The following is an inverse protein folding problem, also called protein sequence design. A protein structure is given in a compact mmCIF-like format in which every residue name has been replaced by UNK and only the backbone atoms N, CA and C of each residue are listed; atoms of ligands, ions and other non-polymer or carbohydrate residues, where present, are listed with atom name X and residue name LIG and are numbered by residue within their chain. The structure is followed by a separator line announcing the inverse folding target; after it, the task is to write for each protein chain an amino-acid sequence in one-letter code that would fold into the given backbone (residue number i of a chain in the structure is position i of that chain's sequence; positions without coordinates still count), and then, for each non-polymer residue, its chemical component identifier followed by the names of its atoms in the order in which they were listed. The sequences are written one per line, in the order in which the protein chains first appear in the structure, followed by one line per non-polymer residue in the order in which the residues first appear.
data_IF_994240006742
#
_entry.id   IF_994240006742
#
_cell.length_a   1.000
_cell.length_b   1.000
_cell.length_c   1.000
_cell.angle_alpha   90.00
_cell.angle_beta   90.00
_cell.angle_gamma   90.00
#
_symmetry.space_group_name_H-M   'P 1'
#
loop_
_entity.id
_entity.type
_entity.pdbx_description
1 polymer ?
#
# COMPACT_ATOMS: atom_id res chain seq x y z
N UNK A 1 -4.36 -5.84 -10.05
CA UNK A 1 -4.17 -7.62 -9.78
C UNK A 1 -3.89 -8.01 -9.12
N UNK A 2 -4.49 -8.66 -8.02
CA UNK A 2 -3.77 -9.49 -6.93
C UNK A 2 -3.64 -11.64 -6.83
N UNK A 3 -3.14 -12.08 -6.04
CA UNK A 3 -3.57 -13.26 -5.96
C UNK A 3 -3.07 -13.98 -5.01
N UNK A 4 -4.11 -14.74 -4.29
CA UNK A 4 -4.02 -15.74 -2.79
C UNK A 4 -4.08 -16.77 -3.16
N UNK A 5 -3.34 -17.46 -2.38
CA UNK A 5 -3.60 -19.23 -2.48
C UNK A 5 -3.71 -19.55 -1.20
N UNK A 6 -4.82 -20.60 -1.09
CA UNK A 6 -5.48 -21.01 0.28
C UNK A 6 -5.93 -22.55 -0.34
N UNK A 7 -6.51 -23.21 0.80
CA UNK A 7 -7.49 -24.47 0.30
C UNK A 7 -9.16 -24.09 1.20
N UNK A 8 -9.36 -22.53 0.03
CA UNK A 8 -10.86 -22.42 0.45
C UNK A 8 -12.21 -23.56 -0.04
N UNK A 9 -11.47 -24.68 -0.50
CA UNK A 9 -12.90 -25.50 -0.17
C UNK A 9 -12.52 -26.30 1.28
N UNK A 10 -11.43 -27.10 1.52
CA UNK A 10 -10.78 -27.73 2.56
C UNK A 10 -10.67 -28.94 1.92
N UNK A 11 -10.74 -29.39 0.69
CA UNK A 11 -10.10 -30.69 0.09
C UNK A 11 -8.70 -31.24 0.44
N UNK A 12 -7.80 -29.87 0.86
CA UNK A 12 -6.62 -30.33 0.91
C UNK A 12 -5.10 -30.10 -0.60
N UNK A 13 -6.08 -29.36 -1.61
CA UNK A 13 -5.11 -28.85 -2.24
C UNK A 13 -5.39 -27.33 -2.32
N UNK A 14 -4.10 -26.65 -2.57
CA UNK A 14 -4.46 -25.02 -2.65
C UNK A 14 -5.04 -24.77 -4.22
N UNK A 15 -6.16 -24.13 -3.58
CA UNK A 15 -6.86 -22.59 -4.64
C UNK A 15 -6.34 -21.45 -5.11
N UNK A 16 -6.57 -20.94 -5.74
CA UNK A 16 -6.20 -19.19 -6.05
C UNK A 16 -7.08 -18.86 -6.17
N UNK A 17 -7.15 -17.34 -5.47
CA UNK A 17 -7.86 -16.48 -5.98
C UNK A 17 -7.22 -15.19 -6.98
N UNK A 18 -7.68 -14.79 -7.92
CA UNK A 18 -7.09 -13.80 -8.60
C UNK A 18 -7.59 -12.37 -9.45
N UNK A 19 -7.57 -11.38 -8.17
CA UNK A 19 -8.54 -10.36 -8.66
C UNK A 19 -7.83 -9.72 -9.76
N UNK A 20 -8.98 -8.39 -10.26
CA UNK A 20 -8.84 -8.09 -12.04
C UNK A 20 -8.72 -6.73 -11.25
N UNK A 21 -8.57 -5.65 -12.82
CA UNK A 21 -8.49 -4.35 -13.09
C UNK A 21 -10.14 -4.05 -12.98
N UNK A 22 -10.67 -2.99 -12.64
CA UNK A 22 -11.87 -2.26 -13.24
C UNK A 22 -12.40 -2.93 -14.72
N UNK A 23 -13.92 -3.07 -14.26
CA UNK A 23 -13.93 -3.48 -15.60
C UNK A 23 -14.23 -4.85 -15.83
N UNK A 24 -13.66 -5.56 -15.35
CA UNK A 24 -12.60 -7.42 -15.21
C UNK A 24 -13.62 -7.55 -13.89
N UNK A 25 -13.74 -9.20 -14.04
CA UNK A 25 -14.96 -9.75 -12.61
C UNK A 25 -13.34 -10.76 -12.63
N UNK A 26 -13.32 -10.50 -10.82
CA UNK A 26 -11.99 -11.54 -10.07
C UNK A 26 -12.71 -13.27 -10.31
N UNK A 27 -11.96 -13.78 -9.90
CA UNK A 27 -12.15 -15.13 -10.08
C UNK A 27 -11.50 -16.20 -8.99
N UNK A 28 -12.02 -17.19 -8.67
CA UNK A 28 -11.53 -18.09 -7.51
C UNK A 28 -11.20 -19.52 -8.24
N UNK A 29 -9.90 -19.98 -8.06
CA UNK A 29 -9.97 -21.36 -8.93
C UNK A 29 -9.74 -22.51 -8.31
N UNK A 30 -10.94 -23.62 -7.37
CA UNK A 30 -10.99 -24.43 -7.26
C UNK A 30 -9.99 -25.62 -7.87
N UNK A 31 -8.60 -25.90 -6.83
CA UNK A 31 -8.03 -27.11 -8.08
C UNK A 31 -9.02 -28.51 -7.29
N UNK A 32 -8.68 -29.65 -8.44
CA UNK A 32 -9.09 -30.97 -8.60
C UNK A 32 -7.96 -31.89 -9.08
N UNK A 33 -7.40 -32.46 -8.17
CA UNK A 33 -5.94 -33.32 -8.76
C UNK A 33 -5.07 -33.00 -9.60
N UNK A 34 -6.15 -32.78 -11.43
CA UNK A 34 -5.52 -32.35 -12.20
C UNK A 34 -5.97 -31.04 -12.73
N UNK A 35 -7.07 -30.49 -12.68
CA UNK A 35 -7.81 -29.29 -13.15
C UNK A 35 -7.93 -28.52 -12.20
N UNK A 36 -8.16 -27.08 -12.57
CA UNK A 36 -8.86 -25.84 -11.98
C UNK A 36 -10.08 -25.74 -12.01
N UNK A 37 -11.11 -25.73 -11.46
CA UNK A 37 -12.60 -25.17 -11.55
C UNK A 37 -12.72 -23.35 -10.92
N UNK A 38 -13.27 -22.81 -12.17
CA UNK A 38 -12.85 -21.55 -12.46
C UNK A 38 -14.69 -20.86 -11.34
N UNK A 39 -14.78 -20.31 -10.63
CA UNK A 39 -15.61 -19.46 -10.00
C UNK A 39 -16.19 -17.76 -9.93
N UNK A 40 -16.63 -17.41 -10.24
CA UNK A 40 -16.41 -15.91 -10.55
C UNK A 40 -17.85 -15.51 -9.61
N UNK A 41 -18.47 -16.18 -9.73
CA UNK A 41 -19.91 -15.52 -9.17
C UNK A 41 -20.26 -14.60 -8.26
N UNK A 42 -19.42 -14.58 -7.05
CA UNK A 42 -19.55 -13.80 -5.92
C UNK A 42 -19.08 -12.67 -6.20
N UNK A 43 -18.14 -12.65 -7.39
CA UNK A 43 -17.02 -10.76 -7.55
C UNK A 43 -17.97 -10.27 -8.51
N UNK A 44 -19.09 -10.75 -9.27
CA UNK A 44 -19.56 -10.40 -10.05
C UNK A 44 -20.42 -8.69 -10.41
N UNK A 45 -20.83 -8.38 -8.67
CA UNK A 45 -21.25 -7.12 -8.48
C UNK A 45 -20.17 -6.14 -8.48
N UNK A 46 -18.89 -6.55 -7.82
CA UNK A 46 -17.62 -5.81 -7.66
C UNK A 46 -16.68 -5.42 -9.10
N UNK A 47 -17.28 -5.57 -9.98
CA UNK A 47 -16.66 -5.29 -11.18
C UNK A 47 -15.97 -3.91 -11.31
N UNK A 48 -16.57 -2.75 -10.95
CA UNK A 48 -16.22 -1.70 -11.33
C UNK A 48 -15.30 -1.19 -9.90
N UNK A 49 -15.04 -2.27 -9.33
CA UNK A 49 -13.65 -2.13 -8.04
C UNK A 49 -12.36 -2.49 -8.90
N UNK A 50 -11.08 -1.89 -8.02
CA UNK A 50 -9.91 -2.66 -8.55
C UNK A 50 -8.92 -3.11 -7.81
N UNK A 51 -8.82 -4.73 -7.34
CA UNK A 51 -8.25 -5.40 -6.81
C UNK A 51 -6.77 -5.21 -6.79
N UNK A 52 -6.27 -5.15 -5.95
CA UNK A 52 -5.09 -4.16 -5.45
C UNK A 52 -4.24 -5.29 -4.70
N UNK A 53 -4.61 -6.00 -4.06
CA UNK A 53 -4.31 -6.79 -2.70
C UNK A 53 -5.25 -8.21 -2.34
N UNK A 54 -5.06 -8.99 -1.48
CA UNK A 54 -6.25 -9.96 -0.95
C UNK A 54 -5.09 -10.82 0.10
N UNK A 55 -6.13 -11.19 0.97
CA UNK A 55 -6.11 -11.98 2.27
C UNK A 55 -6.85 -13.34 2.45
N UNK A 56 -6.43 -14.23 2.45
CA UNK A 56 -7.05 -15.54 2.92
C UNK A 56 -6.88 -15.58 4.51
N UNK A 57 -8.29 -16.19 5.29
CA UNK A 57 -8.49 -16.18 6.78
C UNK A 57 -9.55 -16.99 7.12
N UNK A 58 -9.44 -17.46 8.35
CA UNK A 58 -10.68 -17.23 9.38
C UNK A 58 -11.14 -15.70 9.63
N UNK A 59 -11.64 -15.42 9.31
CA UNK A 59 -12.32 -14.08 9.99
C UNK A 59 -13.41 -13.96 10.67
N UNK A 60 -14.32 -15.20 10.61
CA UNK A 60 -15.74 -14.83 11.64
C UNK A 60 -15.80 -15.94 12.55
N UNK A 61 -14.23 -16.84 12.71
CA UNK A 61 -13.89 -18.03 13.73
C UNK A 61 -15.09 -19.28 13.53
N UNK A 62 -15.70 -19.43 12.30
CA UNK A 62 -16.27 -20.35 11.72
C UNK A 62 -15.27 -22.13 11.28
N UNK A 63 -14.33 -21.49 10.82
CA UNK A 63 -13.32 -22.83 10.59
C UNK A 63 -13.28 -22.47 8.91
N UNK A 64 -14.20 -22.28 8.42
CA UNK A 64 -13.35 -21.90 6.99
C UNK A 64 -12.45 -21.28 5.80
N UNK A 65 -11.87 -21.08 5.53
CA UNK A 65 -10.92 -19.71 4.94
C UNK A 65 -11.85 -19.20 4.27
N UNK A 66 -12.07 -17.88 4.44
CA UNK A 66 -12.64 -16.71 4.15
C UNK A 66 -11.55 -15.89 2.79
N UNK A 67 -12.20 -14.56 2.39
CA UNK A 67 -11.37 -14.07 1.51
C UNK A 67 -11.89 -12.45 1.40
N UNK A 68 -10.24 -11.79 2.00
CA UNK A 68 -10.31 -10.06 2.11
C UNK A 68 -9.90 -9.85 0.93
N UNK A 69 -10.42 -8.29 0.34
CA UNK A 69 -10.15 -8.11 -0.85
C UNK A 69 -9.59 -6.69 -0.90
N UNK A 70 -8.54 -6.23 -0.83
CA UNK A 70 -8.09 -4.72 -0.93
C UNK A 70 -8.71 -4.42 -2.06
N UNK A 71 -9.34 -2.97 -1.98
CA UNK A 71 -9.79 -1.81 -3.40
C UNK A 71 -8.44 -0.84 -3.33
N UNK A 72 -8.26 -0.36 -4.64
CA UNK A 72 -7.59 0.53 -4.71
C UNK A 72 -7.98 1.41 -6.11
N UNK A 73 -6.44 1.81 -6.55
CA UNK A 73 -6.32 2.37 -7.83
C UNK A 73 -6.92 3.59 -7.65
N UNK A 74 -6.50 4.81 -8.72
CA UNK A 74 -5.94 6.33 -9.12
C UNK A 74 -7.01 6.82 -9.99
N UNK A 75 -8.06 5.95 -10.22
CA UNK A 75 -9.19 6.43 -11.00
C UNK A 75 -10.26 6.69 -11.01
N UNK A 76 -10.66 6.68 -9.44
CA UNK A 76 -12.03 6.50 -9.18
C UNK A 76 -11.56 8.62 -8.08
N UNK A 77 -12.21 9.12 -8.10
CA UNK A 77 -12.82 10.02 -6.91
C UNK A 77 -12.97 9.53 -5.51
N UNK A 78 -12.22 10.85 -5.09
CA UNK A 78 -12.41 10.44 -3.93
C UNK A 78 -13.31 10.54 -2.88
N UNK A 79 -13.68 9.79 -2.01
CA UNK A 79 -15.07 9.23 -1.74
C UNK A 79 -16.07 8.33 -2.43
N UNK A 80 -14.82 7.37 -3.54
CA UNK A 80 -15.69 6.29 -4.32
C UNK A 80 -16.16 5.02 -3.14
N UNK A 81 -17.21 4.27 -3.82
CA UNK A 81 -17.60 3.42 -2.74
C UNK A 81 -16.92 2.43 -3.51
N UNK A 82 -16.26 2.28 -4.57
CA UNK A 82 -15.30 1.12 -5.25
C UNK A 82 -14.00 1.24 -4.43
N UNK A 83 -13.77 2.21 -3.46
CA UNK A 83 -12.10 1.99 -2.86
C UNK A 83 -12.84 1.59 -1.09
N UNK A 84 -13.97 0.67 -1.22
CA UNK A 84 -14.21 0.34 -0.60
C UNK A 84 -13.38 -1.29 -0.01
N UNK A 85 -12.51 -1.60 0.72
CA UNK A 85 -12.34 -3.04 0.80
C UNK A 85 -13.83 -4.18 1.09
N UNK A 86 -13.21 -5.79 1.12
CA UNK A 86 -14.36 -6.00 0.95
C UNK A 86 -13.69 -7.91 1.18
N UNK A 87 -14.99 -8.28 2.40
CA UNK A 87 -14.71 -9.32 2.67
C UNK A 87 -15.61 -10.11 2.20
N UNK A 88 -15.47 -11.42 2.20
CA UNK A 88 -16.37 -12.78 1.58
C UNK A 88 -16.32 -13.51 2.26
N UNK A 89 -17.36 -13.95 3.00
CA UNK A 89 -17.16 -15.04 3.84
C UNK A 89 -17.27 -16.18 3.06
N UNK A 90 -16.96 -17.59 3.88
CA UNK A 90 -16.89 -18.59 3.29
C UNK A 90 -17.94 -19.35 3.72
N UNK A 91 -19.16 -19.88 3.37
CA UNK A 91 -19.87 -21.20 3.97
C UNK A 91 -19.70 -22.69 4.36
N UNK A 92 -18.23 -22.70 3.52
CA UNK A 92 -17.49 -24.29 3.68
C UNK A 92 -18.49 -25.19 2.73
N UNK A 93 -18.99 -24.33 1.74
CA UNK A 93 -19.58 -25.25 0.61
C UNK A 93 -19.30 -24.97 -0.87
N UNK A 94 -18.54 -24.22 -0.89
CA UNK A 94 -17.54 -23.37 -1.68
C UNK A 94 -18.92 -21.97 -2.37
N UNK A 95 -19.29 -21.65 -1.35
CA UNK A 95 -20.24 -20.25 -1.77
C UNK A 95 -19.76 -19.18 -0.65
N UNK A 96 -19.02 -18.35 -1.25
CA UNK A 96 -18.97 -17.06 -0.86
C UNK A 96 -19.74 -16.25 -0.84
N UNK A 97 -19.74 -15.16 0.74
CA UNK A 97 -21.07 -14.26 0.12
C UNK A 97 -20.01 -13.09 0.89
N UNK A 98 -20.24 -11.78 0.52
CA UNK A 98 -19.82 -10.51 0.40
C UNK A 98 -20.74 -10.23 1.84
N UNK A 99 -20.00 -9.90 2.70
CA UNK A 99 -20.10 -9.47 4.36
C UNK A 99 -20.23 -7.84 4.33
N UNK A 100 -21.35 -7.09 3.88
CA UNK A 100 -21.65 -5.94 3.55
C UNK A 100 -21.29 -4.85 5.11
N UNK A 101 -21.42 -5.71 6.39
CA UNK A 101 -20.99 -5.30 7.47
C UNK A 101 -19.77 -5.26 8.27
N UNK A 102 -18.75 -5.86 7.18
CA UNK A 102 -17.87 -5.99 7.64
C UNK A 102 -16.76 -4.81 7.98
N UNK A 103 -16.68 -3.25 6.85
CA UNK A 103 -16.41 -2.28 7.18
C UNK A 103 -17.37 -1.15 6.65
N UNK A 104 -18.13 -1.12 7.39
CA UNK A 104 -19.72 -0.41 7.44
C UNK A 104 -19.13 0.74 7.82
N UNK A 105 -18.38 0.93 8.96
CA UNK A 105 -18.20 1.95 9.92
C UNK A 105 -16.83 2.54 9.32
N UNK A 106 -16.08 1.93 8.73
CA UNK A 106 -14.67 2.47 8.55
C UNK A 106 -14.59 3.24 7.17
N UNK A 107 -13.92 4.70 7.44
CA UNK A 107 -14.21 5.97 6.90
C UNK A 107 -13.02 6.39 6.18
N UNK A 108 -12.41 5.07 5.14
CA UNK A 108 -11.63 5.47 4.24
C UNK A 108 -11.63 5.77 2.93
N UNK A 109 -10.96 6.87 2.58
CA UNK A 109 -11.15 7.57 1.31
C UNK A 109 -9.81 7.31 0.27
N UNK A 110 -8.71 6.78 0.94
CA UNK A 110 -7.33 6.25 0.28
C UNK A 110 -6.86 4.85 -0.31
N UNK A 111 -6.40 4.91 -1.55
CA UNK A 111 -6.37 3.45 -2.35
C UNK A 111 -5.41 2.34 -1.36
N UNK A 112 -6.02 1.38 -0.81
CA UNK A 112 -5.50 0.63 -0.06
C UNK A 112 -4.55 -0.28 -0.80
N UNK A 113 -2.83 -0.67 -0.90
CA UNK A 113 -2.05 -1.08 -1.32
C UNK A 113 -1.44 -2.28 -0.89
N UNK A 114 -1.64 -2.69 0.38
CA UNK A 114 -1.50 -3.73 0.64
C UNK A 114 -2.70 -4.80 2.35
N UNK A 115 -2.52 -5.59 2.92
CA UNK A 115 -3.54 -5.78 3.78
C UNK A 115 -2.14 -6.68 4.30
N UNK A 116 -2.27 -6.73 5.98
CA UNK A 116 -1.85 -7.70 6.39
C UNK A 116 -2.40 -8.33 8.04
N UNK A 117 -2.32 -9.21 8.12
CA UNK A 117 -3.17 -9.85 9.64
C UNK A 117 -2.44 -10.65 10.46
N UNK A 118 -2.97 -9.77 11.82
CA UNK A 118 -2.00 -10.56 12.86
C UNK A 118 -3.61 -10.74 14.24
N UNK A 119 -3.11 -11.54 14.99
CA UNK A 119 -4.30 -10.92 16.76
C UNK A 119 -2.92 -9.85 17.51
N UNK A 120 -3.63 -8.65 17.11
CA UNK A 120 -3.08 -7.35 17.89
C UNK A 120 -3.49 -7.47 19.24
N UNK A 121 -4.75 -7.18 19.49
CA UNK A 121 -5.26 -7.35 20.69
C UNK A 121 -5.22 -8.52 21.63
N UNK A 122 -4.78 -9.35 21.36
CA UNK A 122 -4.64 -11.03 21.98
C UNK A 122 -6.11 -11.85 22.41
N UNK A 123 -6.65 -11.73 21.29
CA UNK A 123 -8.20 -11.90 21.81
C UNK A 123 -8.57 -13.26 20.79
N UNK A 124 -7.35 -13.62 20.14
CA UNK A 124 -7.79 -15.00 19.17
C UNK A 124 -7.76 -14.83 17.61
N UNK A 125 -8.85 -14.00 17.46
CA UNK A 125 -9.00 -13.36 16.07
C UNK A 125 -7.91 -12.38 15.80
N UNK A 126 -8.67 -12.66 14.11
CA UNK A 126 -7.42 -11.61 13.01
C UNK A 126 -7.80 -10.60 12.83
N UNK A 127 -7.13 -9.82 13.14
CA UNK A 127 -7.10 -8.09 12.64
C UNK A 127 -5.99 -8.03 11.80
N UNK A 128 -6.84 -6.24 11.28
CA UNK A 128 -6.05 -6.17 10.08
C UNK A 128 -5.22 -4.98 10.35
N UNK A 129 -3.81 -4.60 9.86
CA UNK A 129 -3.51 -3.66 8.92
C UNK A 129 -3.53 -3.17 7.47
N UNK A 130 -4.16 -2.15 7.42
CA UNK A 130 -4.21 -1.44 5.76
C UNK A 130 -3.43 -0.73 5.52
N UNK A 131 -2.57 -1.08 4.86
CA UNK A 131 -1.53 -0.19 4.25
C UNK A 131 -2.17 0.92 3.13
N UNK A 132 -1.80 2.07 3.03
CA UNK A 132 -3.16 2.87 1.90
C UNK A 132 -1.42 3.59 1.08
N UNK A 133 -1.20 3.61 -0.15
CA UNK A 133 -0.65 4.41 -1.35
C UNK A 133 -0.66 5.99 -1.46
N UNK A 134 -1.73 5.98 -1.82
CA UNK A 134 -2.44 7.35 -2.36
C UNK A 134 -3.60 7.78 -2.18
N UNK A 135 -3.81 8.67 -1.71
CA UNK A 135 -5.43 9.73 -2.29
C UNK A 135 -5.54 10.03 -3.63
N UNK A 136 -6.53 9.32 -3.86
CA UNK A 136 -7.08 9.30 -5.30
C UNK A 136 -6.68 10.83 -6.19
N UNK A 137 -5.85 11.14 -6.82
CA UNK A 137 -5.45 12.39 -7.25
C UNK A 137 -4.09 13.03 -7.33
N UNK A 138 -3.59 12.19 -6.06
CA UNK A 138 -2.68 13.19 -5.33
C UNK A 138 -1.28 12.41 -4.76
N UNK A 139 -0.48 12.30 -5.72
CA UNK A 139 0.39 11.42 -5.62
C UNK A 139 1.41 12.22 -4.93
N UNK A 140 2.45 11.13 -3.65
CA UNK A 140 3.28 12.17 -2.71
C UNK A 140 3.45 12.27 -1.68
N UNK A 141 2.09 12.72 -1.65
CA UNK A 141 1.11 12.69 -0.23
C UNK A 141 1.22 11.88 0.47
N UNK A 142 1.92 11.68 2.17
CA UNK A 142 1.23 10.60 3.14
C UNK A 142 0.30 9.89 3.31
N UNK A 143 -0.33 8.66 3.04
CA UNK A 143 -2.02 8.74 3.73
C UNK A 143 -1.66 7.82 4.83
N UNK A 144 -3.39 8.14 5.45
CA UNK A 144 -3.30 7.27 6.66
C UNK A 144 -3.38 6.16 6.71
N UNK A 145 -2.72 5.13 7.19
CA UNK A 145 -3.29 3.69 7.32
C UNK A 145 -3.70 2.93 8.26
N UNK A 146 -4.26 1.93 8.82
CA UNK A 146 -5.25 1.32 9.68
C UNK A 146 -5.29 0.42 10.37
N UNK A 147 -5.42 0.21 11.94
CA UNK A 147 -5.77 -1.09 12.25
C UNK A 147 -6.79 -1.08 12.29
N UNK A 148 -7.47 -2.05 12.22
CA UNK A 148 -9.06 -2.64 12.25
C UNK A 148 -8.84 -4.08 13.15
N UNK A 149 -9.76 -3.71 13.90
CA UNK A 149 -9.75 -4.67 15.23
C UNK A 149 -11.38 -5.61 14.80
N UNK A 150 -11.14 -6.71 14.97
CA UNK A 150 -12.40 -7.90 14.16
C UNK A 150 -12.99 -7.98 15.93
N UNK A 151 -14.35 -8.41 15.48
CA UNK A 151 -14.92 -8.79 16.71
C UNK A 151 -15.80 -9.98 16.55
N UNK A 152 -14.37 -11.10 16.16
CA UNK A 152 -14.51 -12.96 15.71
C UNK A 152 -15.75 -12.86 15.30
N UNK A 153 -16.44 -12.10 14.33
CA UNK A 153 -17.42 -12.44 13.45
C UNK A 153 -17.32 -11.59 12.26
N UNK A 154 -16.19 -11.11 11.29
CA UNK A 154 -15.57 -10.59 10.16
C UNK A 154 -16.42 -9.17 10.08
N UNK A 155 -16.55 -8.52 11.52
CA UNK A 155 -16.73 -6.58 11.18
C UNK A 155 -15.68 -6.12 12.41
N UNK A 156 -14.98 -5.28 11.54
CA UNK A 156 -13.91 -4.12 11.99
C UNK A 156 -14.27 -3.24 12.30
N UNK A 157 -13.56 -2.68 13.61
CA UNK A 157 -13.13 -1.01 13.94
C UNK A 157 -12.31 -0.87 13.55
N UNK A 158 -12.02 0.49 13.51
CA UNK A 158 -11.18 1.38 12.57
C UNK A 158 -10.57 1.77 14.46
N UNK A 159 -9.68 1.35 15.21
CA UNK A 159 -8.88 1.74 15.75
C UNK A 159 -7.54 2.13 16.19
N UNK A 160 -7.17 2.51 14.85
CA UNK A 160 -5.52 3.27 14.19
C UNK A 160 -5.14 4.50 15.03
N UNK A 161 -6.32 5.49 15.77
CA UNK A 161 -5.56 6.60 16.51
C UNK A 161 -5.09 6.15 17.68
N UNK A 162 -5.96 4.91 18.34
CA UNK A 162 -5.37 4.11 19.43
C UNK A 162 -3.95 3.16 19.42
N UNK A 163 -4.12 2.45 18.07
CA UNK A 163 -2.86 1.93 18.19
C UNK A 163 -1.32 3.04 17.51
N UNK A 164 -1.77 3.51 16.57
CA UNK A 164 -0.47 4.58 16.05
C UNK A 164 -0.32 5.96 16.91
N UNK A 165 -1.53 6.49 17.21
CA UNK A 165 -1.34 7.68 17.14
C UNK A 165 -0.67 8.62 16.11
N UNK A 166 0.20 9.98 16.71
CA UNK A 166 0.84 10.27 15.35
C UNK A 166 1.44 9.49 14.17
N UNK A 167 1.75 8.02 14.50
CA UNK A 167 2.48 7.43 13.36
C UNK A 167 1.48 6.53 12.37
N UNK A 168 -0.04 7.62 11.99
CA UNK A 168 -0.76 6.89 11.22
C UNK A 168 -0.21 7.30 9.89
N UNK A 169 0.50 8.40 9.67
CA UNK A 169 0.76 8.90 8.41
C UNK A 169 2.50 8.41 8.30
N UNK A 170 2.40 7.43 7.79
CA UNK A 170 3.72 6.21 7.81
C UNK A 170 4.75 6.47 6.61
N UNK A 171 3.46 7.07 5.42
CA UNK A 171 4.36 7.37 3.78
C UNK A 171 3.12 6.67 3.16
N UNK A 172 3.66 6.29 1.58
CA UNK A 172 2.77 6.06 0.59
C UNK A 172 3.59 4.22 0.71
N UNK A 173 2.58 3.31 1.34
CA UNK A 173 2.65 2.33 1.39
C UNK A 173 2.39 1.44 0.68
N UNK A 174 3.38 0.86 -0.05
CA UNK A 174 3.32 -0.30 -1.24
C UNK A 174 3.17 -2.14 -0.45
N UNK A 175 3.66 -2.07 0.53
CA UNK A 175 3.60 -3.81 1.25
C UNK A 175 3.84 -3.54 2.64
N UNK A 176 3.31 -4.50 3.21
CA UNK A 176 3.32 -4.74 4.50
C UNK A 176 3.56 -6.23 5.17
N UNK A 177 4.04 -6.82 6.44
CA UNK A 177 3.96 -8.18 7.10
C UNK A 177 4.08 -8.07 8.34
N UNK A 178 3.11 -8.93 8.67
CA UNK A 178 3.40 -9.23 10.13
C UNK A 178 4.28 -10.19 10.87
N UNK A 179 5.51 -9.91 11.30
CA UNK A 179 6.41 -11.24 11.51
C UNK A 179 7.37 -10.79 12.84
N UNK A 180 7.49 -11.64 14.08
CA UNK A 180 8.03 -11.97 14.92
C UNK A 180 9.68 -11.90 14.46
N UNK A 181 10.62 -10.98 14.59
CA UNK A 181 11.96 -10.77 13.68
C UNK A 181 12.67 -10.42 14.39
N UNK A 182 12.38 -10.47 16.00
CA UNK A 182 13.42 -10.92 17.58
C UNK A 182 13.07 -12.37 18.41
N UNK A 183 12.07 -12.97 17.68
CA UNK A 183 11.36 -14.45 18.13
C UNK A 183 11.26 -14.19 19.73
N UNK A 184 10.46 -13.14 20.15
CA UNK A 184 9.90 -12.94 21.67
C UNK A 184 8.83 -13.49 21.91
N UNK A 185 7.92 -14.03 20.20
CA UNK A 185 6.50 -14.35 20.48
C UNK A 185 5.92 -13.57 20.22
N UNK A 186 5.84 -11.88 19.91
CA UNK A 186 5.18 -10.78 19.43
C UNK A 186 5.47 -10.34 18.05
N UNK A 187 4.45 -10.36 17.00
CA UNK A 187 5.13 -10.11 15.85
C UNK A 187 4.84 -8.61 15.60
N UNK A 188 6.21 -8.24 15.41
CA UNK A 188 6.41 -6.78 14.78
C UNK A 188 5.83 -6.59 13.19
N UNK A 189 4.94 -5.41 12.93
CA UNK A 189 4.41 -5.00 11.59
C UNK A 189 5.53 -4.06 11.15
N UNK A 190 6.31 -4.99 9.30
CA UNK A 190 7.06 -4.31 8.94
C UNK A 190 6.38 -3.26 7.29
N UNK A 191 6.47 -2.41 7.05
CA UNK A 191 6.13 -1.60 6.02
C UNK A 191 6.99 -1.16 4.99
N UNK A 192 6.60 -1.10 3.88
CA UNK A 192 7.91 -1.12 3.08
C UNK A 192 6.70 0.16 2.20
N UNK A 193 7.41 1.46 1.34
CA UNK A 193 6.60 1.89 0.08
C UNK A 193 7.58 2.93 -0.35
N UNK A 194 6.62 3.84 -0.86
CA UNK A 194 7.08 4.71 -1.84
C UNK A 194 8.12 5.76 -1.33
N UNK A 195 9.55 6.13 -1.47
CA UNK A 195 9.69 7.73 -0.87
C UNK A 195 10.16 7.69 0.88
N UNK A 196 10.29 6.88 1.51
CA UNK A 196 9.84 6.28 2.87
C UNK A 196 11.14 5.46 2.73
N UNK A 197 11.96 5.19 4.42
CA UNK A 197 12.08 4.15 5.11
C UNK A 197 11.36 3.02 5.23
N UNK A 198 12.34 1.96 5.18
CA UNK A 198 11.67 0.51 5.43
C UNK A 198 11.48 1.09 7.62
N UNK A 199 9.90 0.88 7.60
CA UNK A 199 9.43 1.06 8.94
C UNK A 199 9.09 -0.49 9.63
N UNK A 200 9.51 -0.57 10.66
CA UNK A 200 9.69 -1.72 11.60
C UNK A 200 8.92 -1.15 13.24
N UNK A 201 8.03 -1.75 13.25
CA UNK A 201 6.89 -1.23 13.90
C UNK A 201 6.70 -2.21 15.30
N UNK A 202 7.08 -2.24 16.67
CA UNK A 202 6.82 -3.46 17.45
C UNK A 202 5.52 -2.87 18.75
N UNK A 203 4.73 -3.36 18.95
CA UNK A 203 3.44 -3.30 20.06
C UNK A 203 3.98 -3.16 21.42
N UNK A 204 4.41 -2.43 22.44
CA UNK A 204 4.62 -2.19 23.68
C UNK A 204 3.38 -1.29 24.15
N UNK A 205 2.46 -1.43 25.49
CA UNK A 205 1.93 -1.42 26.43
C UNK A 205 0.16 -0.90 25.41
N UNK A 206 -0.06 -1.44 23.77
CA UNK A 206 -0.97 -1.34 23.29
C UNK A 206 -1.28 -0.67 22.07
N UNK A 207 0.24 0.01 22.02
CA UNK A 207 0.69 0.63 20.69
C UNK A 207 2.09 0.96 20.40
N UNK A 208 1.51 0.39 18.59
CA UNK A 208 3.03 0.35 17.86
C UNK A 208 3.88 1.39 17.75
N UNK A 209 4.84 1.31 18.67
CA UNK A 209 6.26 2.29 18.61
C UNK A 209 7.13 1.97 17.04
N UNK A 210 7.73 2.70 16.60
CA UNK A 210 8.50 2.83 15.26
C UNK A 210 9.81 2.61 15.86
N UNK A 211 10.61 1.31 15.84
CA UNK A 211 12.10 0.68 16.02
C UNK A 211 12.66 0.43 15.22
N UNK A 212 12.71 1.68 14.14
CA UNK A 212 13.59 1.37 12.74
C UNK A 212 15.26 1.63 12.95
N UNK A 213 15.01 2.88 13.57
CA UNK A 213 16.18 3.44 14.24
C UNK A 213 17.05 2.65 15.09
N UNK A 214 16.79 1.52 16.04
CA UNK A 214 16.93 0.90 16.55
C UNK A 214 17.65 -0.16 15.55
N UNK A 215 17.10 -0.76 14.63
CA UNK A 215 17.47 -1.66 13.69
C UNK A 215 18.34 -1.03 12.34
N UNK A 216 18.97 0.28 12.72
CA UNK A 216 19.66 1.15 11.61
C UNK A 216 19.02 1.34 10.11
N UNK A 217 17.77 1.01 10.28
CA UNK A 217 16.85 1.18 8.96
C UNK A 217 16.20 2.44 8.71
N UNK A 218 16.99 3.70 9.73
CA UNK A 218 16.49 5.24 9.42
C UNK A 218 16.95 5.30 8.20
N UNK A 219 17.63 5.56 7.61
CA UNK A 219 18.46 5.70 6.19
C UNK A 219 18.28 4.57 4.98
N UNK A 220 17.40 3.92 5.32
CA UNK A 220 17.23 3.10 3.95
C UNK A 220 15.78 3.37 3.13
N UNK A 221 16.37 4.46 2.65
CA UNK A 221 14.99 5.60 1.80
C UNK A 221 15.05 4.74 0.94
N UNK A 222 13.98 4.45 -0.02
CA UNK A 222 13.82 3.49 -1.21
C UNK A 222 12.31 4.27 -1.96
N UNK A 223 12.56 3.55 -2.84
CA UNK A 223 11.01 3.23 -3.91
C UNK A 223 10.76 1.95 -3.98
N UNK A 224 10.58 1.30 -2.98
CA UNK A 224 9.69 -0.13 -2.32
C UNK A 224 8.75 -0.53 -3.27
N UNK A 225 8.64 -1.83 -3.44
CA UNK A 225 7.29 -2.28 -4.02
C UNK A 225 6.67 -3.54 -3.28
N UNK A 226 7.70 -4.52 -2.75
CA UNK A 226 7.44 -5.73 -2.48
C UNK A 226 8.32 -6.07 -1.19
N UNK A 227 7.23 -6.85 -0.26
CA UNK A 227 8.13 -7.16 1.36
C UNK A 227 8.02 -8.91 1.04
N UNK A 228 9.19 -9.54 1.51
CA UNK A 228 8.75 -10.93 1.34
C UNK A 228 9.33 -11.45 2.67
N UNK A 229 8.75 -11.95 3.70
CA UNK A 229 9.76 -12.82 4.82
C UNK A 229 10.10 -14.56 4.53
N UNK A 230 11.26 -14.45 4.79
CA UNK A 230 12.36 -15.84 4.20
C UNK A 230 12.65 -16.64 5.42
N UNK A 231 12.65 -17.54 5.65
CA UNK A 231 13.05 -18.46 6.74
C UNK A 231 14.21 -19.23 6.18
N UNK A 232 15.18 -18.66 6.18
CA UNK A 232 16.60 -19.63 6.24
C UNK A 232 16.79 -20.71 7.44
N UNK A 233 18.29 -21.23 7.13
CA UNK A 233 18.09 -22.68 7.72
C UNK A 233 18.51 -22.12 9.26
N UNK A 234 18.93 -20.46 9.71
CA UNK A 234 19.31 -20.53 10.90
C UNK A 234 18.48 -19.50 11.71
N UNK A 235 16.85 -20.10 11.69
CA UNK A 235 15.88 -19.84 12.30
C UNK A 235 14.84 -18.68 12.51
N UNK A 236 16.00 -17.57 11.96
CA UNK A 236 15.93 -16.10 12.19
C UNK A 236 15.31 -15.81 10.55
N UNK A 237 13.81 -14.92 10.86
CA UNK A 237 13.60 -14.32 9.58
C UNK A 237 14.46 -13.74 8.57
N UNK A 238 14.48 -13.76 7.82
CA UNK A 238 15.35 -12.72 6.88
C UNK A 238 13.85 -12.07 5.94
N UNK A 239 14.00 -11.07 5.68
CA UNK A 239 13.85 -9.42 4.76
C UNK A 239 14.11 -9.43 3.94
N UNK A 240 13.49 -10.23 2.52
CA UNK A 240 13.43 -9.23 1.35
C UNK A 240 12.68 -8.43 0.59
N UNK A 241 13.68 -7.27 0.24
CA UNK A 241 12.90 -6.30 0.11
C UNK A 241 12.95 -5.79 -1.95
N UNK A 242 12.13 -5.61 -2.42
CA UNK A 242 12.00 -5.20 -4.02
C UNK A 242 12.02 -3.86 -3.90
N UNK A 243 12.76 -2.93 -4.39
CA UNK A 243 13.54 -1.86 -4.85
C UNK A 243 13.64 -1.51 -6.44
N UNK A 244 12.99 -0.46 -6.96
CA UNK A 244 13.02 -0.20 -7.75
C UNK A 244 14.44 0.14 -8.83
N UNK A 245 15.49 0.69 -7.64
CA UNK A 245 17.25 0.86 -7.74
C UNK A 245 17.53 1.24 -9.34
N UNK A 246 17.98 0.64 -9.82
CA UNK A 246 18.79 1.05 -11.40
C UNK A 246 18.24 0.14 -12.13
N UNK A 247 16.77 -0.16 -12.14
CA UNK A 247 15.90 -0.32 -13.44
C UNK A 247 15.46 1.01 -14.15
N UNK A 248 15.75 1.90 -13.57
CA UNK A 248 15.40 3.01 -14.74
C UNK A 248 16.83 4.31 -14.69
N UNK A 249 16.80 5.45 -15.50
CA UNK A 249 17.50 6.21 -15.16
C UNK A 249 17.70 7.05 -14.32
N UNK A 250 16.76 7.05 -13.49
CA UNK A 250 17.47 7.79 -12.26
C UNK A 250 18.55 7.41 -11.35
N UNK A 251 19.11 8.44 -10.85
CA UNK A 251 20.57 8.14 -10.10
C UNK A 251 20.43 8.52 -8.88
N UNK A 252 20.95 7.69 -7.58
CA UNK A 252 20.63 8.45 -6.26
C UNK A 252 21.78 8.06 -5.06
N UNK A 253 22.41 8.51 -4.38
CA UNK A 253 23.30 8.38 -3.38
C UNK A 253 22.65 8.81 -2.23
N UNK A 254 23.43 8.52 -0.63
CA UNK A 254 23.21 9.00 0.12
C UNK A 254 23.18 10.54 0.30
N UNK A 255 24.28 10.83 -0.15
CA UNK A 255 25.17 12.66 -0.85
C UNK A 255 24.04 13.41 -1.80
N UNK A 256 23.68 12.26 -2.46
CA UNK A 256 22.78 13.18 -3.92
C UNK A 256 21.50 12.46 -4.03
N UNK A 257 20.37 12.27 -2.96
CA UNK A 257 19.08 11.82 -2.76
C UNK A 257 18.60 12.17 -4.26
N UNK A 258 17.91 11.14 -4.71
CA UNK A 258 16.63 11.36 -5.61
C UNK A 258 15.54 12.49 -4.85
N UNK A 259 15.29 13.49 -5.41
CA UNK A 259 13.98 14.24 -4.89
C UNK A 259 12.59 14.06 -5.25
N UNK A 260 11.65 14.22 -4.80
CA UNK A 260 10.49 14.67 -4.86
C UNK A 260 9.80 15.86 -4.04
N UNK A 261 9.19 16.74 -4.69
CA UNK A 261 8.63 18.06 -4.17
C UNK A 261 7.31 17.70 -4.67
N UNK A 262 6.35 18.16 -3.97
CA UNK A 262 5.13 18.18 -3.44
C UNK A 262 4.13 19.44 -2.97
N UNK A 263 3.54 19.92 -4.38
CA UNK A 263 2.94 21.42 -3.58
C UNK A 263 1.79 21.83 -4.26
N UNK A 264 1.30 22.69 -4.23
CA UNK A 264 -0.18 23.82 -5.19
C UNK A 264 1.38 24.80 -5.31
N UNK A 265 2.16 24.47 -6.59
CA UNK A 265 3.31 25.16 -7.03
C UNK A 265 2.39 26.48 -7.80
N UNK A 266 1.18 26.29 -8.33
CA UNK A 266 0.45 27.73 -9.23
C UNK A 266 -0.87 28.55 -8.16
N UNK A 267 -0.98 27.28 -7.13
CA UNK A 267 -2.04 27.74 -5.98
C UNK A 267 -3.51 27.92 -6.96
N UNK A 268 -3.85 26.24 -7.87
CA UNK A 268 -4.72 26.48 -8.51
C UNK A 268 -5.71 25.09 -7.61
N UNK A 269 -5.11 24.67 -6.61
CA UNK A 269 -6.05 23.85 -5.33
C UNK A 269 -5.65 23.00 -5.45
N UNK A 270 -4.89 22.18 -6.78
CA UNK A 270 -4.12 20.69 -7.08
C UNK A 270 -2.47 20.77 -6.44
N UNK A 271 -2.12 19.55 -6.41
CA UNK A 271 -0.79 19.33 -6.09
C UNK A 271 -0.16 18.46 -6.73
N UNK A 272 1.01 19.50 -7.64
CA UNK A 272 1.77 18.82 -8.64
C UNK A 272 2.90 18.30 -7.90
N UNK A 273 3.96 17.25 -8.90
CA UNK A 273 5.10 16.57 -8.35
C UNK A 273 5.92 16.77 -9.41
N UNK A 274 7.38 17.18 -8.93
CA UNK A 274 8.03 17.52 -9.46
C UNK A 274 9.52 16.73 -8.81
N UNK A 275 10.37 15.85 -9.70
CA UNK A 275 11.51 15.16 -9.06
C UNK A 275 12.46 15.75 -9.65
N UNK A 276 13.15 16.09 -8.32
CA UNK A 276 14.53 16.54 -8.47
C UNK A 276 15.83 15.65 -8.69
N UNK A 277 16.96 15.20 -9.43
CA UNK A 277 18.23 14.71 -9.46
C UNK A 277 19.04 15.69 -9.39
N UNK A 278 20.45 15.25 -9.06
CA UNK A 278 21.87 15.92 -9.10
C UNK A 278 22.35 15.48 -10.32
N UNK A 279 22.85 16.30 -10.87
CA UNK A 279 23.92 16.48 -12.10
C UNK A 279 25.47 16.93 -11.34
N UNK A 280 25.71 16.55 -11.05
CA UNK A 280 27.01 17.09 -10.28
C UNK A 280 26.79 17.60 -9.09
N UNK A 281 26.92 18.67 -8.55
CA UNK A 281 26.77 18.98 -7.30
C UNK A 281 25.22 20.04 -7.29
N UNK A 282 24.28 20.12 -8.26
CA UNK A 282 23.46 20.75 -9.07
C UNK A 282 22.13 20.27 -8.80
N UNK A 283 20.71 20.77 -8.09
CA UNK A 283 19.77 19.25 -8.49
C UNK A 283 18.93 20.39 -9.40
N UNK A 284 18.39 19.53 -10.61
CA UNK A 284 17.93 19.47 -11.72
C UNK A 284 16.51 19.15 -11.84
N UNK A 285 14.97 19.59 -12.73
CA UNK A 285 14.07 18.88 -12.42
C UNK A 285 14.03 17.66 -13.79
N UNK A 286 13.52 16.99 -13.52
CA UNK A 286 13.58 15.48 -14.06
C UNK A 286 12.58 15.38 -15.19
N UNK A 287 11.71 16.17 -14.97
CA UNK A 287 10.29 16.41 -15.62
C UNK A 287 10.24 17.08 -17.27
N UNK A 288 9.85 17.21 -18.60
CA UNK A 288 10.37 17.64 -19.67
C UNK A 288 9.53 18.87 -19.47
N UNK A 289 9.93 20.56 -20.64
CA UNK A 289 9.20 21.39 -19.98
C UNK A 289 8.02 21.14 -20.72
N UNK A 290 7.35 20.25 -21.46
CA UNK A 290 6.20 19.95 -21.72
C UNK A 290 5.19 19.83 -21.07
N UNK A 291 5.95 18.48 -20.13
CA UNK A 291 5.00 18.03 -18.91
C UNK A 291 4.99 18.84 -17.68
N UNK A 292 5.87 19.78 -17.94
CA UNK A 292 5.88 20.81 -16.49
C UNK A 292 4.70 22.12 -16.69
N UNK A 293 4.62 22.22 -18.21
CA UNK A 293 3.69 23.11 -18.81
C UNK A 293 2.38 22.47 -18.64
N UNK A 294 2.19 21.00 -18.55
CA UNK A 294 0.57 20.59 -18.61
C UNK A 294 0.40 21.04 -16.93
N UNK A 295 0.99 20.19 -16.40
CA UNK A 295 1.05 20.56 -14.63
C UNK A 295 1.02 21.57 -14.24
N UNK A 296 1.84 22.71 -14.57
CA UNK A 296 1.89 24.18 -14.21
C UNK A 296 2.07 25.29 -15.16
N UNK A 297 0.59 24.97 -16.09
CA UNK A 297 0.34 26.22 -17.42
C UNK A 297 1.04 28.09 -16.76
N UNK A 298 0.94 28.40 -15.79
CA UNK A 298 1.77 29.61 -15.09
C UNK A 298 3.23 29.89 -15.97
N UNK A 299 3.48 28.51 -16.01
CA UNK A 299 5.52 28.66 -16.27
C UNK A 299 5.27 28.74 -17.51
N UNK A 300 4.21 28.65 -18.61
CA UNK A 300 4.54 28.99 -20.01
C UNK A 300 4.75 30.37 -20.69
N UNK A 301 4.46 31.17 -19.66
CA UNK A 301 5.59 32.66 -19.50
C UNK A 301 6.17 32.84 -19.65
N UNK A 302 6.75 32.01 -18.63
CA UNK A 302 7.98 32.29 -18.12
C UNK A 302 9.22 31.67 -19.06
N UNK A 303 9.14 30.47 -19.36
CA UNK A 303 9.96 29.53 -20.55
C UNK A 303 9.32 29.08 -21.58
N UNK A 304 8.61 30.33 -22.47
CA UNK A 304 8.80 29.73 -23.99
C UNK A 304 9.05 28.92 -24.90
N UNK A 305 10.26 28.92 -24.82
CA UNK A 305 11.13 27.32 -25.28
C UNK A 305 12.30 26.47 -24.62
N UNK A 306 12.37 25.46 -25.13
CA UNK A 306 13.03 25.11 -24.24
C UNK A 306 14.60 25.47 -23.51
N UNK A 307 15.14 26.33 -24.92
CA UNK A 307 16.22 26.76 -24.55
C UNK A 307 16.64 27.57 -23.31
N UNK A 308 15.24 27.93 -22.93
CA UNK A 308 15.21 28.45 -21.50
C UNK A 308 15.47 28.00 -20.04
N UNK A 309 14.79 26.70 -20.52
CA UNK A 309 14.56 25.78 -19.34
C UNK A 309 15.67 25.16 -19.36
N UNK A 310 16.87 24.58 -20.23
CA UNK A 310 17.38 23.16 -20.27
C UNK A 310 18.08 23.05 -19.23
N UNK A 311 18.68 24.16 -19.11
CA UNK A 311 19.64 24.45 -18.06
C UNK A 311 19.60 25.09 -16.50
N UNK A 312 17.98 25.20 -16.30
CA UNK A 312 17.67 25.35 -15.17
C UNK A 312 17.60 24.81 -13.81
N UNK A 313 18.03 25.03 -12.55
CA UNK A 313 17.94 24.24 -11.12
C UNK A 313 16.63 24.40 -11.00
N UNK A 314 16.71 23.57 -9.82
CA UNK A 314 15.04 23.46 -9.24
C UNK A 314 15.21 25.16 -8.54
N UNK A 315 15.99 25.10 -7.97
CA UNK A 315 15.86 26.55 -7.15
C UNK A 315 15.75 27.89 -7.81
N UNK A 316 16.13 27.72 -9.28
CA UNK A 316 16.05 28.67 -10.21
C UNK A 316 14.15 29.01 -10.87
N UNK A 317 13.29 27.22 -10.59
CA UNK A 317 11.91 27.49 -11.36
C UNK A 317 11.41 27.55 -9.94
N UNK A 318 11.70 27.33 -8.86
CA UNK A 318 10.46 28.08 -8.27
C UNK A 318 11.36 28.72 -6.80
N UNK A 319 10.36 29.60 -5.54
CA UNK A 319 10.98 30.25 -4.77
C UNK A 319 11.31 29.40 -3.88
N UNK A 320 12.32 29.53 -2.84
CA UNK A 320 12.55 28.71 -1.88
C UNK A 320 11.53 28.44 -0.80
N UNK A 321 10.66 29.52 -0.62
CA UNK A 321 9.51 29.59 0.24
C UNK A 321 8.68 28.34 -0.47
N UNK A 322 8.95 27.69 -1.58
CA UNK A 322 7.48 26.99 -2.33
C UNK A 322 8.59 25.51 -2.26
N UNK A 323 9.71 25.79 -2.23
CA UNK A 323 10.79 24.32 -1.96
C UNK A 323 11.12 23.97 -0.67
N UNK A 324 10.78 24.63 -0.12
CA UNK A 324 10.82 24.28 1.73
C UNK A 324 9.97 23.70 2.72
#
# INVERSE_FOLDING_TARGET
PCVCVDDFNGDGFDDFFVGSAKGSISSLFFQSEQTFVKYSKPFEMDIDSEDIDCLSGDFNGDGFVDLIVASGGSEFSNFSPELRDRLYLNNGKNIFLKEESAFIDINKFESTSTISASDIDGDSDLDLFLGTRLNTGSYGIKTQNYILINNGRGVFEDQSDEYFGDNRLMGMVTDSEFVDIDLDGTKELIVVGEWMPVGVYKIDNGTFNNISSKLGLEKSNGLYNTLEVVINKDSFPDIIIGNHGLNSFFRASESHPLTMYVNDFDRNGRTEQIMGMYYGDDLYPVVQLKDLWMQIPSLKKQFLKFENYKNKKMDELFSKEIIE
#
